data_IF_799807938881
#
_entry.id   IF_799807938881
#
_cell.length_a   1.000
_cell.length_b   1.000
_cell.length_c   1.000
_cell.angle_alpha   90.00
_cell.angle_beta   90.00
_cell.angle_gamma   90.00
#
_symmetry.space_group_name_H-M   'P 1'
#
loop_
_entity.id
_entity.type
_entity.pdbx_description
1 polymer ?
#
# COMPACT_ATOMS: atom_id res chain seq x y z
N UNK A 1 -21.50 -65.49 -1.99
CA UNK A 1 -20.83 -65.67 0.00
C UNK A 1 -19.71 -65.75 0.49
N UNK A 2 -18.75 -65.52 -0.17
CA UNK A 2 -17.28 -65.57 0.37
C UNK A 2 -17.04 -64.26 1.31
N UNK A 3 -17.51 -62.95 0.86
CA UNK A 3 -17.06 -61.69 1.74
C UNK A 3 -17.76 -61.21 2.78
N UNK A 4 -18.91 -62.18 3.11
CA UNK A 4 -19.71 -62.12 4.60
C UNK A 4 -18.68 -63.58 5.51
N UNK A 5 -18.26 -64.68 5.34
CA UNK A 5 -17.36 -65.16 6.34
C UNK A 5 -16.10 -64.64 6.70
N UNK A 6 -15.34 -63.93 5.66
CA UNK A 6 -14.26 -63.09 5.12
C UNK A 6 -14.44 -62.00 6.56
N UNK A 7 -15.73 -61.30 6.65
CA UNK A 7 -15.71 -60.35 7.50
C UNK A 7 -16.03 -61.33 9.41
N UNK A 8 -16.66 -62.37 9.07
CA UNK A 8 -16.52 -63.18 10.70
C UNK A 8 -15.17 -63.85 11.17
N UNK A 9 -14.58 -64.14 10.08
CA UNK A 9 -12.70 -64.06 11.13
C UNK A 9 -12.42 -63.17 11.31
N UNK A 10 -12.32 -61.99 10.78
CA UNK A 10 -11.94 -60.79 11.34
C UNK A 10 -12.48 -59.68 12.41
N UNK A 11 -13.59 -59.82 12.63
CA UNK A 11 -14.42 -59.18 13.36
C UNK A 11 -14.09 -58.36 14.77
N UNK A 12 -12.89 -59.00 15.21
CA UNK A 12 -12.76 -58.36 16.22
C UNK A 12 -11.42 -56.86 15.76
N UNK A 13 -10.74 -56.99 14.46
CA UNK A 13 -9.90 -56.07 14.09
C UNK A 13 -10.69 -54.55 13.58
N UNK A 14 -12.09 -55.55 12.65
CA UNK A 14 -13.15 -54.29 12.22
C UNK A 14 -13.50 -53.45 13.26
N UNK A 15 -13.63 -54.32 14.79
CA UNK A 15 -14.55 -53.13 15.30
C UNK A 15 -13.56 -52.23 16.24
N UNK A 16 -11.92 -53.12 16.05
CA UNK A 16 -10.81 -51.54 16.88
C UNK A 16 -10.81 -51.30 15.86
N UNK A 17 -10.46 -50.81 14.29
CA UNK A 17 -10.43 -49.96 13.63
C UNK A 17 -11.47 -48.55 13.35
N UNK A 18 -12.75 -48.80 13.70
CA UNK A 18 -13.61 -48.55 14.19
C UNK A 18 -13.97 -47.75 15.17
N UNK A 19 -13.37 -48.33 16.48
CA UNK A 19 -13.44 -47.29 17.96
C UNK A 19 -12.30 -46.78 17.57
N UNK A 20 -11.10 -47.06 17.18
CA UNK A 20 -9.82 -45.98 16.92
C UNK A 20 -10.14 -45.05 15.70
N UNK A 21 -10.99 -45.42 14.97
CA UNK A 21 -11.16 -44.27 14.25
C UNK A 21 -11.63 -43.36 14.76
N UNK A 22 -12.93 -43.49 15.51
CA UNK A 22 -14.24 -42.57 16.24
C UNK A 22 -13.24 -41.72 17.55
N UNK A 23 -12.39 -42.60 18.06
CA UNK A 23 -11.43 -42.35 19.30
C UNK A 23 -10.95 -41.05 18.53
N UNK A 24 -10.31 -41.66 17.69
CA UNK A 24 -9.12 -40.45 16.94
C UNK A 24 -10.03 -39.03 16.70
N UNK A 25 -11.40 -39.33 15.87
CA UNK A 25 -12.09 -38.19 15.41
C UNK A 25 -11.95 -37.34 16.40
N UNK A 26 -12.77 -37.87 17.79
CA UNK A 26 -13.18 -37.27 18.68
C UNK A 26 -12.09 -36.24 19.37
N UNK A 27 -10.98 -37.10 19.55
CA UNK A 27 -9.79 -36.25 20.77
C UNK A 27 -9.17 -35.07 19.46
N UNK A 28 -9.25 -35.28 18.34
CA UNK A 28 -8.82 -34.19 17.02
C UNK A 28 -9.71 -33.12 16.83
N UNK A 29 -10.98 -33.52 17.14
CA UNK A 29 -12.36 -32.28 17.38
C UNK A 29 -11.97 -31.24 18.53
N UNK A 30 -11.76 -32.09 20.16
CA UNK A 30 -11.21 -31.79 21.01
C UNK A 30 -10.17 -30.60 20.96
N UNK A 31 -9.50 -30.71 20.44
CA UNK A 31 -8.24 -29.62 20.60
C UNK A 31 -8.32 -28.47 19.68
N UNK A 32 -8.45 -27.53 20.43
CA UNK A 32 -8.36 -25.96 19.82
C UNK A 32 -7.15 -25.52 19.52
N UNK A 33 -6.64 -25.29 17.84
CA UNK A 33 -5.77 -25.22 17.37
C UNK A 33 -5.55 -23.66 16.83
N UNK A 34 -5.77 -22.69 18.01
CA UNK A 34 -5.85 -21.64 17.58
C UNK A 34 -4.52 -20.36 18.17
N UNK A 35 -3.26 -20.39 17.70
CA UNK A 35 -2.50 -19.10 18.18
C UNK A 35 -2.99 -17.87 17.91
N UNK A 36 -3.45 -16.95 19.21
CA UNK A 36 -4.40 -15.80 19.27
C UNK A 36 -3.15 -15.06 20.05
N UNK A 37 -3.43 -13.67 19.27
CA UNK A 37 -2.15 -12.56 20.32
C UNK A 37 -2.66 -12.90 22.21
N UNK A 38 -2.04 -12.98 22.70
CA UNK A 38 -2.19 -12.82 24.09
C UNK A 38 -3.09 -11.75 24.80
N UNK A 39 -3.09 -10.76 24.47
CA UNK A 39 -3.20 -9.24 25.46
C UNK A 39 -4.68 -8.73 24.28
N UNK A 40 -5.82 -8.16 25.24
CA UNK A 40 -6.61 -7.45 25.03
C UNK A 40 -5.98 -6.00 24.95
N UNK A 41 -7.30 -5.27 24.04
CA UNK A 41 -6.42 -4.10 24.10
C UNK A 41 -7.20 -3.19 23.37
N UNK A 42 -7.59 -1.98 23.63
CA UNK A 42 -8.72 -1.18 23.52
C UNK A 42 -7.92 0.74 23.09
N UNK A 43 -8.23 1.50 22.02
CA UNK A 43 -8.09 2.86 21.30
C UNK A 43 -8.43 3.37 23.05
N UNK A 44 -7.84 3.71 23.74
CA UNK A 44 -7.77 4.93 24.53
C UNK A 44 -7.55 4.41 26.17
N UNK A 45 -7.26 2.95 26.56
CA UNK A 45 -7.17 2.41 27.26
C UNK A 45 -5.51 2.39 27.26
N UNK A 46 -5.17 2.30 29.18
CA UNK A 46 -3.75 2.44 30.13
C UNK A 46 -3.26 1.09 29.62
N UNK A 47 -2.67 0.36 29.46
CA UNK A 47 -1.17 -0.73 29.07
C UNK A 47 -1.32 -1.31 30.77
N UNK A 48 -1.93 -2.31 31.01
CA UNK A 48 -1.56 -2.53 32.63
C UNK A 48 -0.87 -3.95 32.36
N UNK A 49 -0.09 -4.04 31.45
CA UNK A 49 0.55 -5.47 30.98
C UNK A 49 2.38 -5.18 30.82
N UNK A 50 3.05 -5.98 30.88
CA UNK A 50 4.38 -6.05 30.76
C UNK A 50 4.74 -5.13 29.12
N UNK A 51 5.95 -4.41 29.31
CA UNK A 51 5.98 -4.02 28.78
C UNK A 51 6.65 -4.76 27.32
N UNK A 52 5.74 -4.30 26.00
CA UNK A 52 5.40 -5.52 24.99
C UNK A 52 6.48 -4.66 23.48
N UNK A 53 7.43 -5.38 23.37
CA UNK A 53 8.31 -5.61 22.14
C UNK A 53 8.18 -5.84 21.30
N UNK A 54 8.70 -5.58 19.71
CA UNK A 54 8.46 -6.49 18.56
C UNK A 54 8.85 -7.63 18.55
N UNK A 55 7.88 -8.47 18.56
CA UNK A 55 8.69 -9.92 18.75
C UNK A 55 9.82 -10.04 16.72
N UNK A 56 9.16 -9.99 15.85
CA UNK A 56 9.38 -9.73 15.06
C UNK A 56 9.38 -8.80 13.79
N UNK A 57 9.61 -8.71 12.77
CA UNK A 57 9.65 -7.80 11.85
C UNK A 57 8.28 -7.75 11.12
N UNK A 58 7.48 -6.57 11.15
CA UNK A 58 6.52 -6.53 10.37
C UNK A 58 5.96 -5.09 10.10
N UNK A 59 5.20 -5.49 9.10
CA UNK A 59 4.62 -4.36 7.95
C UNK A 59 3.45 -3.90 8.54
N UNK A 60 3.48 -2.20 8.64
CA UNK A 60 2.55 -1.35 9.24
C UNK A 60 1.87 -0.84 8.05
N UNK A 61 0.30 -1.15 7.49
CA UNK A 61 -0.33 -1.03 6.82
C UNK A 61 -0.88 0.27 6.50
N UNK A 62 -0.94 1.43 5.90
CA UNK A 62 -1.67 2.49 5.53
C UNK A 62 -3.43 2.06 5.90
N UNK A 63 -3.94 3.22 6.89
CA UNK A 63 -5.04 3.54 6.83
C UNK A 63 -5.84 3.57 5.24
N UNK A 64 -7.32 3.77 5.12
CA UNK A 64 -7.68 4.32 4.19
C UNK A 64 -7.74 6.00 4.22
N UNK A 65 -8.26 6.27 5.48
CA UNK A 65 -7.97 7.99 5.59
C UNK A 65 -6.48 8.02 5.47
N UNK A 66 -5.77 7.53 5.55
CA UNK A 66 -4.02 8.33 5.06
C UNK A 66 -3.98 8.02 3.38
N UNK A 67 -4.36 7.23 3.22
CA UNK A 67 -4.57 6.88 1.54
C UNK A 67 -5.42 8.36 1.11
N UNK A 68 -6.20 8.34 1.33
CA UNK A 68 -7.48 9.35 0.82
C UNK A 68 -6.38 10.82 1.09
N UNK A 69 -5.99 11.08 1.93
CA UNK A 69 -5.11 12.08 2.27
C UNK A 69 -3.93 12.39 1.21
N UNK A 70 -3.43 10.90 1.32
CA UNK A 70 -1.76 10.91 0.42
C UNK A 70 -2.15 11.42 -1.52
N UNK A 71 -3.59 10.93 -1.63
CA UNK A 71 -4.05 10.96 -2.61
C UNK A 71 -4.34 12.86 -2.97
N UNK A 72 -5.29 12.89 -2.30
CA UNK A 72 -5.47 13.95 -2.14
C UNK A 72 -3.86 15.58 -1.96
N UNK A 73 -2.99 15.24 -1.44
CA UNK A 73 -2.12 16.03 -1.42
C UNK A 73 -1.37 15.69 -2.95
N UNK A 74 -1.41 14.81 -3.34
CA UNK A 74 -0.97 14.71 -4.87
C UNK A 74 -1.66 15.20 -5.68
N UNK A 75 -2.94 15.32 -5.49
CA UNK A 75 -3.78 16.16 -7.21
C UNK A 75 -3.45 17.27 -6.35
N UNK A 76 -3.55 18.07 -5.16
CA UNK A 76 -3.31 19.75 -4.56
C UNK A 76 -2.18 19.93 -5.33
N UNK A 77 -1.14 19.01 -5.22
CA UNK A 77 -0.03 19.41 -5.72
C UNK A 77 0.95 18.61 -6.89
N UNK A 78 0.10 18.74 -7.65
CA UNK A 78 0.86 18.02 -9.20
C UNK A 78 1.14 18.60 -9.72
N UNK A 79 2.22 17.84 -10.67
CA UNK A 79 3.10 18.46 -11.15
C UNK A 79 2.91 19.05 -12.79
N UNK A 80 3.03 19.85 -12.90
CA UNK A 80 2.99 20.62 -14.42
C UNK A 80 3.46 20.42 -15.74
N UNK A 81 3.12 20.15 -16.95
CA UNK A 81 3.88 19.76 -17.65
C UNK A 81 3.28 21.05 -18.82
N UNK A 82 4.07 21.04 -19.36
CA UNK A 82 4.08 22.06 -20.52
C UNK A 82 5.03 21.59 -21.75
N UNK A 83 4.51 22.49 -23.11
CA UNK A 83 4.77 22.53 -23.90
C UNK A 83 5.91 23.71 -24.56
N UNK A 84 6.70 23.45 -25.64
CA UNK A 84 7.15 24.78 -25.74
C UNK A 84 7.07 25.00 -27.10
N UNK A 85 6.96 26.47 -27.58
CA UNK A 85 6.05 26.56 -28.72
C UNK A 85 7.00 27.88 -29.00
N UNK A 86 7.91 27.76 -30.55
CA UNK A 86 8.32 28.58 -30.81
C UNK A 86 7.74 29.66 -31.60
N UNK A 87 7.10 31.00 -30.99
CA UNK A 87 6.62 31.87 -31.77
C UNK A 87 7.17 32.70 -32.24
N UNK A 88 7.99 33.19 -32.67
CA UNK A 88 9.01 34.12 -33.05
C UNK A 88 8.22 35.03 -34.05
N UNK A 89 8.37 33.83 -35.33
CA UNK A 89 8.07 34.33 -36.77
C UNK A 89 6.38 34.76 -37.06
N UNK A 90 5.73 33.79 -35.60
CA UNK A 90 4.08 34.32 -35.75
C UNK A 90 3.41 35.27 -34.90
N UNK A 91 4.55 36.05 -34.11
CA UNK A 91 4.23 37.21 -34.05
C UNK A 91 4.56 38.50 -35.26
N UNK A 92 6.58 37.90 -35.80
CA UNK A 92 6.69 39.11 -36.56
C UNK A 92 5.31 39.11 -37.94
N UNK A 93 4.95 37.99 -37.97
CA UNK A 93 3.77 37.86 -39.42
C UNK A 93 2.89 39.05 -39.17
N UNK A 94 2.12 38.70 -37.37
CA UNK A 94 1.00 39.49 -36.98
C UNK A 94 1.60 41.18 -36.45
N UNK A 95 2.70 41.84 -37.05
CA UNK A 95 2.86 43.32 -37.05
C UNK A 95 2.47 43.66 -35.64
N UNK A 96 2.53 43.18 -34.44
CA UNK A 96 2.27 43.49 -33.19
C UNK A 96 2.67 45.00 -32.79
N UNK A 97 3.85 45.09 -32.91
CA UNK A 97 4.68 45.75 -32.77
C UNK A 97 5.46 46.87 -34.03
N UNK A 98 4.45 47.93 -34.60
CA UNK A 98 4.77 48.53 -35.78
C UNK A 98 5.75 49.89 -35.46
N UNK A 99 6.65 49.81 -34.11
CA UNK A 99 7.31 50.76 -34.19
C UNK A 99 8.89 50.64 -33.43
N UNK A 100 8.46 49.58 -32.81
CA UNK A 100 9.90 49.51 -31.80
C UNK A 100 10.65 48.08 -31.97
N UNK A 101 11.82 47.79 -32.34
CA UNK A 101 12.10 46.77 -32.41
C UNK A 101 12.33 45.19 -32.51
N UNK A 102 12.67 44.48 -33.37
CA UNK A 102 12.45 42.73 -33.68
C UNK A 102 13.56 42.16 -32.47
N UNK A 103 14.19 43.42 -31.76
CA UNK A 103 14.75 42.47 -30.47
C UNK A 103 13.77 42.36 -29.26
N UNK A 104 12.87 42.95 -29.47
CA UNK A 104 11.60 42.71 -28.14
C UNK A 104 11.10 41.33 -27.84
N UNK A 105 10.89 40.69 -29.72
CA UNK A 105 10.30 39.06 -29.94
C UNK A 105 11.48 38.30 -29.01
N UNK A 106 12.41 38.75 -29.74
CA UNK A 106 13.55 38.00 -28.94
C UNK A 106 13.45 37.39 -27.49
N UNK A 107 13.91 38.72 -26.61
CA UNK A 107 13.31 38.62 -25.05
C UNK A 107 11.98 38.14 -24.75
N UNK A 108 11.10 38.12 -25.62
CA UNK A 108 9.66 37.17 -25.34
C UNK A 108 9.85 35.95 -25.45
N UNK A 109 10.43 35.77 -26.47
CA UNK A 109 10.86 34.06 -26.82
C UNK A 109 11.99 33.66 -25.58
N UNK A 110 13.27 34.53 -24.87
CA UNK A 110 14.00 33.60 -24.31
C UNK A 110 13.53 34.11 -23.18
N UNK A 111 12.42 34.64 -22.62
CA UNK A 111 12.00 34.94 -21.15
C UNK A 111 10.80 33.93 -21.63
N UNK A 112 10.40 33.48 -21.91
CA UNK A 112 8.67 32.89 -22.12
C UNK A 112 7.55 33.72 -22.10
N UNK A 113 6.39 33.49 -22.58
CA UNK A 113 5.38 34.02 -22.71
C UNK A 113 3.72 33.11 -22.34
N UNK A 114 3.47 33.41 -21.01
CA UNK A 114 2.65 32.03 -20.57
C UNK A 114 1.30 32.62 -19.87
N UNK A 115 0.20 32.55 -20.26
CA UNK A 115 -1.27 32.71 -19.95
C UNK A 115 -1.43 33.12 -18.71
N UNK A 116 -1.02 32.35 -17.62
CA UNK A 116 -0.73 32.65 -16.33
C UNK A 116 -0.33 32.26 -15.18
N UNK A 117 0.13 32.27 -14.07
CA UNK A 117 1.80 32.03 -13.37
C UNK A 117 0.77 31.14 -12.70
N UNK A 118 1.37 29.75 -12.54
CA UNK A 118 0.86 28.63 -11.96
C UNK A 118 0.88 29.13 -10.39
N UNK A 119 0.45 28.07 -9.51
CA UNK A 119 0.44 28.68 -7.89
C UNK A 119 2.00 28.25 -7.86
N UNK A 120 2.54 28.45 -6.83
CA UNK A 120 4.10 28.15 -6.02
C UNK A 120 3.98 26.99 -5.76
N UNK A 121 2.77 25.82 -5.26
CA UNK A 121 2.96 24.87 -5.08
C UNK A 121 3.43 23.92 -5.94
N UNK A 122 3.51 24.07 -7.25
CA UNK A 122 3.41 22.86 -8.67
C UNK A 122 4.63 23.33 -9.24
N UNK A 123 5.39 22.29 -8.65
CA UNK A 123 6.59 21.97 -9.80
C UNK A 123 6.05 21.88 -11.31
N UNK A 124 7.17 22.57 -12.19
CA UNK A 124 6.48 23.03 -13.57
C UNK A 124 8.33 22.25 -14.21
N UNK A 125 7.70 21.17 -15.19
CA UNK A 125 8.41 20.73 -16.19
C UNK A 125 7.98 21.05 -17.71
N UNK A 126 8.88 20.93 -18.46
CA UNK A 126 8.68 20.93 -19.97
C UNK A 126 9.00 18.96 -20.04
N UNK A 127 8.09 19.13 -21.22
CA UNK A 127 7.68 17.86 -21.90
C UNK A 127 9.13 16.78 -21.90
N UNK A 128 9.95 17.23 -21.70
CA UNK A 128 10.93 16.37 -21.60
C UNK A 128 11.42 16.34 -20.12
N UNK A 129 10.93 16.60 -19.25
CA UNK A 129 11.40 16.28 -18.11
C UNK A 129 12.35 17.33 -17.01
N UNK A 130 12.79 18.81 -18.14
CA UNK A 130 13.67 19.90 -17.75
C UNK A 130 12.82 20.52 -16.87
N UNK A 131 13.16 21.08 -15.73
CA UNK A 131 12.40 21.63 -14.61
C UNK A 131 12.44 23.35 -15.46
N UNK A 132 11.29 23.80 -15.54
CA UNK A 132 10.98 25.19 -15.60
C UNK A 132 10.94 25.85 -14.43
N UNK A 133 10.76 27.31 -14.61
CA UNK A 133 10.92 28.44 -13.82
C UNK A 133 10.52 29.83 -14.62
N UNK A 134 8.76 30.08 -14.27
CA UNK A 134 8.43 31.15 -15.13
C UNK A 134 8.76 32.76 -14.04
N UNK A 135 9.67 32.74 -13.20
CA UNK A 135 9.34 34.00 -12.49
C UNK A 135 9.79 35.29 -13.33
N UNK A 136 10.72 34.45 -14.30
CA UNK A 136 11.32 35.76 -15.33
C UNK A 136 10.19 36.13 -16.69
N UNK A 137 9.11 35.00 -16.65
CA UNK A 137 8.38 35.27 -17.80
C UNK A 137 7.12 36.42 -17.99
N UNK A 138 6.63 36.66 -18.74
CA UNK A 138 5.71 37.49 -19.37
C UNK A 138 4.27 36.69 -19.38
N UNK A 139 3.45 37.62 -19.28
CA UNK A 139 1.88 37.34 -19.46
C UNK A 139 1.40 38.20 -20.57
N UNK A 140 0.71 37.64 -21.54
CA UNK A 140 -0.33 38.52 -22.50
C UNK A 140 -0.35 39.76 -22.14
N UNK A 141 -1.07 40.00 -20.87
CA UNK A 141 -1.57 41.02 -20.73
C UNK A 141 -0.77 42.26 -19.76
N UNK A 142 0.46 41.69 -19.32
CA UNK A 142 1.95 42.11 -18.74
C UNK A 142 2.44 42.86 -20.16
N UNK A 143 2.62 42.16 -21.38
CA UNK A 143 2.95 42.74 -22.41
C UNK A 143 2.09 43.82 -23.11
N UNK A 144 1.23 43.54 -22.96
CA UNK A 144 -0.23 44.74 -23.88
C UNK A 144 0.10 46.10 -22.68
N UNK A 145 0.17 45.81 -21.52
CA UNK A 145 0.07 47.43 -20.49
C UNK A 145 1.41 47.58 -21.10
N UNK A 146 2.42 46.79 -20.73
CA UNK A 146 3.89 47.55 -21.33
C UNK A 146 4.03 48.63 -22.25
N UNK A 147 3.37 47.75 -23.45
CA UNK A 147 3.58 48.38 -25.05
C UNK A 147 2.05 49.15 -25.33
N UNK A 148 1.32 49.36 -24.49
CA UNK A 148 0.74 50.37 -25.08
C UNK A 148 -0.55 48.97 -26.20
N UNK A 149 -0.80 48.39 -26.44
CA UNK A 149 -1.22 47.78 -27.58
C UNK A 149 -2.79 47.57 -27.30
N UNK A 150 -3.27 47.94 -28.37
CA UNK A 150 -5.00 47.56 -28.52
C UNK A 150 -5.47 46.20 -27.75
N UNK A 151 -6.72 46.59 -26.85
CA UNK A 151 -7.31 45.12 -26.55
C UNK A 151 -7.86 43.79 -27.35
N UNK A 152 -7.70 44.39 -28.58
CA UNK A 152 -8.00 43.12 -29.68
C UNK A 152 -6.77 42.38 -30.18
N UNK A 153 -5.62 42.73 -29.28
CA UNK A 153 -4.05 42.15 -29.92
C UNK A 153 -4.25 40.82 -28.95
N UNK A 154 -4.43 39.40 -29.65
CA UNK A 154 -3.69 38.43 -28.86
C UNK A 154 -2.65 37.69 -29.63
N UNK A 155 -1.84 37.57 -28.10
CA UNK A 155 -0.57 37.27 -27.95
C UNK A 155 -0.04 35.91 -28.06
N UNK A 156 -0.15 35.11 -28.85
CA UNK A 156 0.42 33.62 -28.03
C UNK A 156 1.33 33.24 -27.44
N UNK A 157 0.95 32.11 -26.29
CA UNK A 157 1.88 31.91 -25.24
C UNK A 157 2.96 31.21 -26.02
N UNK A 158 4.24 30.99 -25.43
CA UNK A 158 5.10 30.43 -25.87
C UNK A 158 5.00 28.88 -24.79
N UNK A 159 4.59 28.71 -23.90
CA UNK A 159 4.43 27.51 -23.17
C UNK A 159 3.10 27.53 -23.22
N UNK A 160 2.39 26.43 -23.71
CA UNK A 160 1.15 25.51 -23.08
C UNK A 160 1.34 24.44 -22.20
N UNK A 161 0.03 24.51 -21.25
CA UNK A 161 -0.01 23.59 -20.75
C UNK A 161 -0.16 22.07 -20.79
N UNK A 162 0.41 21.08 -21.12
CA UNK A 162 0.20 19.80 -21.38
C UNK A 162 -1.01 19.28 -20.87
N UNK A 163 -2.02 19.08 -20.60
CA UNK A 163 -3.17 18.46 -19.61
C UNK A 163 -3.17 17.12 -19.81
N UNK A 164 -2.43 16.52 -21.01
CA UNK A 164 -2.52 14.56 -21.22
C UNK A 164 -1.04 14.12 -20.26
N UNK A 165 0.44 14.68 -20.48
CA UNK A 165 1.39 14.54 -19.83
C UNK A 165 1.07 14.69 -17.99
N UNK A 166 0.44 15.95 -17.74
CA UNK A 166 0.06 15.66 -16.37
C UNK A 166 -0.31 15.26 -15.84
N UNK A 167 -1.49 14.32 -16.68
CA UNK A 167 -2.55 13.78 -15.62
C UNK A 167 -1.94 12.37 -16.39
N UNK A 168 -0.84 11.88 -17.42
CA UNK A 168 -0.84 10.89 -17.06
C UNK A 168 0.67 10.30 -16.13
N UNK A 169 1.06 11.81 -15.91
CA UNK A 169 1.99 11.81 -14.46
C UNK A 169 1.76 11.77 -13.70
N UNK A 170 0.35 12.18 -13.04
CA UNK A 170 -0.70 12.47 -12.18
C UNK A 170 -0.71 10.93 -11.87
N UNK A 171 -1.44 10.39 -12.49
CA UNK A 171 -1.89 8.99 -12.25
C UNK A 171 -0.53 7.73 -12.43
N UNK A 172 0.85 7.79 -12.72
CA UNK A 172 1.84 7.23 -12.22
C UNK A 172 2.08 7.55 -11.41
N UNK A 173 1.92 8.60 -10.73
CA UNK A 173 2.22 8.89 -8.88
C UNK A 173 1.38 8.36 -8.05
N UNK A 174 -0.28 8.46 -8.63
CA UNK A 174 -1.04 7.56 -7.94
C UNK A 174 -0.78 6.54 -7.67
N UNK A 175 -0.77 5.34 -8.74
CA UNK A 175 -0.29 4.15 -8.77
C UNK A 175 0.89 3.60 -7.67
N UNK A 176 1.97 4.56 -7.81
CA UNK A 176 3.20 4.48 -7.29
C UNK A 176 3.04 4.71 -5.69
N UNK A 177 1.85 5.06 -5.04
CA UNK A 177 1.09 5.51 -4.03
C UNK A 177 1.76 3.94 -3.12
N UNK A 178 2.49 3.79 -2.01
CA UNK A 178 3.00 3.01 -1.12
C UNK A 178 1.74 3.03 -0.06
N UNK A 179 1.90 1.40 0.07
CA UNK A 179 0.48 0.78 0.83
C UNK A 179 0.81 0.90 2.44
N UNK A 180 1.63 0.92 3.00
CA UNK A 180 2.75 0.56 4.14
C UNK A 180 2.66 2.24 4.24
N UNK A 181 2.71 2.63 5.94
CA UNK A 181 3.51 3.18 6.26
C UNK A 181 5.33 3.14 6.85
N UNK A 182 5.35 1.86 6.95
CA UNK A 182 6.75 1.73 7.37
C UNK A 182 6.88 -0.42 7.46
N UNK A 183 7.94 -0.68 8.49
CA UNK A 183 8.18 -2.08 8.94
C UNK A 183 8.55 -1.18 10.25
N UNK A 184 8.32 -1.75 11.24
CA UNK A 184 8.24 -1.78 12.74
C UNK A 184 9.16 -3.22 12.86
N UNK A 185 10.46 -2.85 13.07
CA UNK A 185 11.57 -3.75 13.45
C UNK A 185 11.75 -4.88 14.62
N UNK A 186 12.02 -6.00 14.59
CA UNK A 186 12.13 -6.93 16.12
C UNK A 186 12.85 -6.05 17.17
N UNK A 187 12.73 -6.02 18.21
CA UNK A 187 13.10 -5.84 19.56
C UNK A 187 12.37 -4.04 19.59
N UNK A 188 12.14 -2.98 18.74
CA UNK A 188 11.23 -2.00 18.92
C UNK A 188 9.94 -1.97 20.25
N UNK A 189 10.39 -1.27 21.00
CA UNK A 189 9.41 -0.79 22.24
C UNK A 189 7.71 -0.52 21.45
N UNK A 190 6.82 -1.70 21.01
CA UNK A 190 5.59 -0.86 20.97
C UNK A 190 4.68 0.01 22.10
N UNK A 191 4.59 -0.85 23.17
CA UNK A 191 4.05 -0.06 24.26
C UNK A 191 4.70 -0.82 25.84
N UNK A 192 5.17 0.74 26.30
CA UNK A 192 5.26 0.27 28.00
C UNK A 192 4.19 0.50 28.86
N UNK A 193 4.59 -0.09 29.93
CA UNK A 193 3.16 -0.69 31.00
C UNK A 193 3.03 0.69 31.54
N UNK A 194 2.13 1.13 32.03
CA UNK A 194 1.20 2.18 32.17
C UNK A 194 1.03 3.60 31.16
N UNK A 195 1.59 3.23 29.97
CA UNK A 195 1.50 3.85 28.63
C UNK A 195 -0.35 3.67 28.29
N UNK A 196 -0.80 5.11 27.90
CA UNK A 196 -2.07 5.26 27.38
C UNK A 196 -2.30 4.76 25.55
N UNK A 197 -3.04 3.79 25.13
CA UNK A 197 -2.85 3.45 23.84
C UNK A 197 -3.53 4.57 22.66
N UNK A 198 -2.51 5.08 22.26
CA UNK A 198 -2.93 6.15 20.90
C UNK A 198 -3.09 5.48 20.16
N UNK A 199 -3.74 6.14 19.12
CA UNK A 199 -4.21 5.59 16.96
C UNK A 199 -3.35 5.02 16.75
N UNK A 200 -1.92 5.51 17.13
CA UNK A 200 -0.82 4.80 16.61
C UNK A 200 -0.03 3.85 17.03
N UNK A 201 -0.16 3.42 18.56
CA UNK A 201 -0.10 2.45 19.27
C UNK A 201 -1.14 0.89 18.89
N UNK A 202 -2.27 2.01 19.16
CA UNK A 202 -3.20 1.05 18.71
C UNK A 202 -3.15 0.24 17.06
N UNK A 203 -2.12 0.69 16.08
CA UNK A 203 -2.07 0.68 15.09
C UNK A 203 -1.35 -0.14 14.70
N UNK A 204 0.22 -0.21 15.96
CA UNK A 204 1.00 -0.74 15.96
C UNK A 204 0.54 -2.65 16.61
N UNK A 205 0.09 -2.35 17.60
CA UNK A 205 -0.43 -3.71 17.78
C UNK A 205 -1.49 -4.72 17.22
N UNK A 206 -2.42 -3.58 16.20
CA UNK A 206 -3.29 -4.68 15.50
C UNK A 206 -2.62 -4.98 13.88
N UNK A 207 -1.50 -4.67 13.88
CA UNK A 207 -0.50 -5.33 12.50
C UNK A 207 -0.05 -6.26 13.74
N UNK A 208 1.13 -6.15 14.48
CA UNK A 208 0.85 -7.08 15.17
C UNK A 208 0.48 -8.44 15.36
N UNK A 209 -0.66 -7.89 16.13
CA UNK A 209 -1.78 -9.76 16.25
C UNK A 209 -2.11 -9.87 14.88
N UNK A 210 -2.28 -9.43 13.65
CA UNK A 210 -2.45 -9.55 12.18
C UNK A 210 -0.93 -10.73 11.84
N UNK A 211 0.28 -10.48 12.22
CA UNK A 211 1.24 -11.00 11.60
C UNK A 211 1.06 -12.53 13.01
N UNK A 212 1.03 -12.40 14.03
CA UNK A 212 0.76 -13.65 14.65
C UNK A 212 -0.41 -13.82 14.18
N UNK A 213 -1.65 -14.00 13.51
CA UNK A 213 -2.51 -15.00 13.44
C UNK A 213 -2.36 -15.44 11.81
N UNK A 214 -1.39 -14.73 11.09
CA UNK A 214 -0.81 -15.01 9.92
C UNK A 214 0.34 -16.51 10.26
N UNK A 215 1.28 -15.72 11.11
CA UNK A 215 2.51 -16.74 11.38
C UNK A 215 1.79 -18.59 12.41
N UNK A 216 0.31 -18.40 13.11
CA UNK A 216 -0.37 -19.03 13.48
C UNK A 216 -1.24 -20.03 12.58
N UNK A 217 -1.31 -19.70 11.38
CA UNK A 217 -2.32 -20.81 10.92
C UNK A 217 -1.26 -21.35 9.76
N UNK A 218 0.08 -21.20 9.80
CA UNK A 218 0.77 -21.44 9.02
C UNK A 218 1.29 -22.93 10.10
N UNK A 219 1.67 -22.53 11.12
CA UNK A 219 2.28 -23.04 12.45
C UNK A 219 1.26 -24.43 13.11
N UNK A 220 -0.63 -24.04 12.48
CA UNK A 220 -1.64 -24.65 12.92
C UNK A 220 -1.50 -25.99 11.84
N UNK A 221 -1.54 -25.67 10.56
CA UNK A 221 -1.39 -26.95 9.55
C UNK A 221 -0.30 -27.76 10.04
N UNK A 222 0.69 -27.75 10.24
CA UNK A 222 1.61 -28.67 10.82
C UNK A 222 1.70 -29.29 11.98
N UNK A 223 1.25 -29.08 12.68
CA UNK A 223 0.95 -29.03 14.74
C UNK A 223 -0.55 -30.38 14.35
N UNK A 224 -1.93 -29.49 13.65
CA UNK A 224 -2.87 -30.64 13.17
C UNK A 224 -2.14 -32.13 12.25
N UNK A 225 -1.64 -31.95 11.12
CA UNK A 225 -0.75 -33.09 10.71
C UNK A 225 -0.31 -33.88 11.56
N UNK A 226 0.79 -33.64 12.81
CA UNK A 226 1.61 -33.87 13.53
C UNK A 226 0.47 -34.71 14.79
N UNK A 227 -0.33 -34.03 14.99
CA UNK A 227 -0.97 -34.26 15.97
C UNK A 227 -2.53 -35.98 15.65
N UNK A 228 -2.49 -35.45 14.16
CA UNK A 228 -3.15 -37.14 13.70
C UNK A 228 -2.13 -38.01 13.57
N UNK A 229 -1.09 -37.69 12.95
CA UNK A 229 -0.05 -38.74 13.00
C UNK A 229 -0.06 -39.36 13.87
N UNK A 230 0.58 -38.62 15.60
CA UNK A 230 0.61 -39.17 16.30
C UNK A 230 -0.62 -39.79 17.45
N UNK A 231 -1.76 -39.33 17.54
CA UNK A 231 -3.07 -39.87 17.59
C UNK A 231 -3.01 -41.72 16.65
N UNK A 232 -2.61 -41.32 15.20
CA UNK A 232 -2.93 -42.87 14.71
C UNK A 232 -1.33 -43.78 15.18
N UNK A 233 -0.33 -43.25 15.63
CA UNK A 233 0.78 -43.85 16.32
C UNK A 233 0.36 -44.73 17.61
N UNK A 234 -0.38 -43.69 18.06
CA UNK A 234 -0.85 -44.20 19.52
C UNK A 234 -2.05 -45.27 19.33
N UNK A 235 -2.24 -45.38 18.11
CA UNK A 235 -3.60 -46.43 18.21
C UNK A 235 -2.90 -47.54 17.20
N UNK A 236 -1.73 -47.51 16.80
CA UNK A 236 -1.25 -48.53 16.10
C UNK A 236 -0.07 -49.37 17.18
N UNK A 237 0.39 -48.86 18.11
CA UNK A 237 0.74 -48.91 19.21
C UNK A 237 0.05 -50.02 20.10
N UNK A 238 -1.24 -49.56 20.31
CA UNK A 238 -2.32 -50.64 20.98
C UNK A 238 -2.72 -51.62 20.39
N UNK A 239 -2.58 -51.28 18.96
CA UNK A 239 -3.23 -52.47 18.30
C UNK A 239 -1.81 -53.99 17.99
N UNK A 240 -0.76 -53.29 17.98
CA UNK A 240 0.53 -54.05 17.87
C UNK A 240 0.13 -54.80 19.31
N UNK A 241 -0.16 -54.28 20.65
CA UNK A 241 0.12 -54.49 21.94
C UNK A 241 -1.09 -55.88 22.17
N UNK A 242 -2.37 -55.16 21.34
CA UNK A 242 -3.22 -56.41 21.42
C UNK A 242 -2.96 -57.66 20.75
N UNK A 243 -2.41 -57.65 19.52
CA UNK A 243 -2.24 -58.41 18.57
C UNK A 243 -1.31 -59.46 19.39
N UNK A 244 0.14 -59.03 20.28
CA UNK A 244 0.95 -59.86 20.68
C UNK A 244 0.83 -60.41 22.14
N UNK A 245 -0.17 -59.96 23.04
CA UNK A 245 -1.01 -60.64 23.58
C UNK A 245 -2.16 -61.11 23.97
N UNK A 246 -3.20 -61.08 23.07
CA UNK A 246 -4.15 -61.60 22.58
C UNK A 246 -4.87 -61.68 21.65
N UNK A 247 -3.93 -63.06 21.21
CA UNK A 247 -4.03 -64.08 19.90
C UNK A 247 -5.72 -64.26 19.58
#
# INVERSE_FOLDING_TARGET
MKALNWIQSRQKWVYFTLVALVGALAIYLSIPFSAQFQYDYRLGQVWLEDDLYAPTDVVLPKSVDDLETDRSLLIENKDLLYDYHFRKEVWEEQSILDTLSIDQYKIWQESGVIESLPSANHRLFLYDGTLLDFTSSFTPNSIQAKHGLEEGVVILPTYTLNTALTDSALQFKLQALTLNKGILTSGTPVVLRGATITTEKFEMLKALERSFDASANELNWSARVGAVLYILLMFFALAVYLHVHYP
#
